data_IF_706076904623
#
_entry.id   IF_706076904623
#
_cell.length_a   1.000
_cell.length_b   1.000
_cell.length_c   1.000
_cell.angle_alpha   90.00
_cell.angle_beta   90.00
_cell.angle_gamma   90.00
#
_symmetry.space_group_name_H-M   'P 1'
#
loop_
_entity.id
_entity.type
_entity.pdbx_description
1 polymer ?
#
# COMPACT_ATOMS: atom_id res chain seq x y z
N UNK A 1 22.65 17.76 -18.05
CA UNK A 1 22.14 16.90 -17.28
C UNK A 1 23.00 15.62 -16.63
N UNK A 2 24.21 15.13 -17.47
CA UNK A 2 25.35 14.55 -17.34
C UNK A 2 26.36 14.57 -16.19
N UNK A 3 26.60 16.19 -16.41
CA UNK A 3 27.59 16.62 -15.00
C UNK A 3 27.12 16.75 -13.69
N UNK A 4 25.89 16.95 -13.82
CA UNK A 4 25.23 16.98 -12.41
C UNK A 4 25.13 15.60 -11.98
N UNK A 5 24.60 14.45 -12.55
CA UNK A 5 24.88 12.97 -12.09
C UNK A 5 26.33 13.04 -11.77
N UNK A 6 27.09 13.18 -12.38
CA UNK A 6 28.95 13.25 -12.09
C UNK A 6 29.35 13.88 -10.84
N UNK A 7 28.56 14.47 -11.09
CA UNK A 7 28.80 15.82 -9.58
C UNK A 7 28.25 15.04 -8.43
N UNK A 8 27.35 14.61 -8.30
CA UNK A 8 26.32 14.25 -7.49
C UNK A 8 27.15 12.37 -6.91
N UNK A 9 27.13 11.59 -8.14
CA UNK A 9 28.34 10.64 -7.58
C UNK A 9 29.54 11.03 -6.88
N UNK A 10 30.37 11.89 -6.98
CA UNK A 10 31.42 12.31 -6.61
C UNK A 10 30.65 12.53 -5.16
N UNK A 11 29.96 13.50 -5.01
CA UNK A 11 30.22 13.61 -3.69
C UNK A 11 29.15 12.44 -2.66
N UNK A 12 28.63 12.04 -2.92
CA UNK A 12 28.03 10.96 -2.87
C UNK A 12 28.26 9.32 -2.81
N UNK A 13 29.78 9.26 -3.25
CA UNK A 13 30.60 7.79 -3.49
C UNK A 13 30.37 6.98 -2.39
N UNK A 14 30.36 7.57 -1.20
CA UNK A 14 30.53 6.47 0.26
C UNK A 14 29.24 6.13 1.02
N UNK A 15 28.32 6.89 -0.05
CA UNK A 15 26.55 6.97 0.99
C UNK A 15 26.10 6.38 -0.01
N UNK A 16 26.14 6.31 -1.37
CA UNK A 16 25.50 4.94 -2.96
C UNK A 16 25.77 3.90 -2.73
N UNK A 17 24.29 3.48 -2.73
CA UNK A 17 24.09 2.01 -2.87
C UNK A 17 24.55 1.72 -4.59
N UNK A 18 25.44 0.44 -5.26
CA UNK A 18 25.02 0.24 -5.89
C UNK A 18 23.61 -0.85 -6.61
N UNK A 19 23.16 -0.32 -8.17
CA UNK A 19 21.78 -0.79 -7.87
C UNK A 19 21.88 -1.64 -8.27
N UNK A 20 21.39 -3.42 -7.48
CA UNK A 20 21.27 -4.81 -7.63
C UNK A 20 19.73 -5.14 -8.99
N UNK A 21 20.09 -5.63 -9.54
CA UNK A 21 18.87 -6.05 -10.64
C UNK A 21 17.84 -6.99 -9.60
N UNK A 22 16.96 -7.05 -9.65
CA UNK A 22 15.98 -8.17 -9.09
C UNK A 22 16.10 -9.44 -9.77
N UNK A 23 16.19 -10.49 -8.80
CA UNK A 23 16.07 -11.72 -8.82
C UNK A 23 14.87 -12.18 -10.04
N UNK A 24 14.56 -13.16 -10.69
CA UNK A 24 13.82 -13.45 -11.71
C UNK A 24 12.06 -13.67 -10.61
N UNK A 25 12.54 -14.12 -9.68
CA UNK A 25 11.17 -14.22 -8.73
C UNK A 25 10.72 -13.39 -8.15
N UNK A 26 11.62 -12.27 -7.68
CA UNK A 26 11.58 -10.97 -7.37
C UNK A 26 10.79 -10.43 -8.35
N UNK A 27 10.78 -10.10 -9.70
CA UNK A 27 10.84 -9.70 -10.78
C UNK A 27 9.12 -10.58 -11.07
N UNK A 28 8.80 -11.17 -10.81
CA UNK A 28 7.79 -12.03 -10.97
C UNK A 28 6.55 -11.76 -10.00
N UNK A 29 6.82 -11.45 -8.55
CA UNK A 29 6.15 -10.98 -7.81
C UNK A 29 5.90 -9.64 -8.02
N UNK A 30 6.75 -9.49 -8.72
CA UNK A 30 6.11 -7.48 -8.65
C UNK A 30 5.13 -7.49 -9.58
N UNK A 31 5.56 -8.56 -11.13
CA UNK A 31 4.58 -8.36 -12.23
C UNK A 31 3.10 -9.17 -12.07
N UNK A 32 3.35 -10.11 -11.23
CA UNK A 32 2.06 -10.64 -10.82
C UNK A 32 0.83 -9.50 -9.98
N UNK A 33 1.54 -8.76 -8.62
CA UNK A 33 0.95 -7.79 -7.85
C UNK A 33 0.26 -6.99 -8.90
N UNK A 34 1.18 -6.64 -9.94
CA UNK A 34 0.67 -5.17 -10.80
C UNK A 34 -0.53 -5.63 -11.69
N UNK A 35 -0.27 -7.01 -12.13
CA UNK A 35 -1.18 -7.50 -13.11
C UNK A 35 -2.99 -7.62 -12.56
N UNK A 36 -2.99 -8.57 -11.52
CA UNK A 36 -3.83 -8.74 -10.63
C UNK A 36 -4.26 -7.69 -10.36
N UNK A 37 -3.63 -6.23 -9.99
CA UNK A 37 -4.72 -5.27 -9.83
C UNK A 37 -4.93 -4.68 -11.33
N UNK A 38 -4.53 -4.93 -12.06
CA UNK A 38 -5.45 -4.61 -13.69
C UNK A 38 -6.46 -5.64 -13.91
N UNK A 39 -6.70 -7.28 -13.56
CA UNK A 39 -7.14 -7.47 -13.83
C UNK A 39 -8.74 -7.52 -12.90
N UNK A 40 -8.28 -6.92 -11.76
CA UNK A 40 -9.28 -6.57 -10.23
C UNK A 40 -10.58 -4.91 -11.09
N UNK A 41 -9.42 -4.31 -12.23
CA UNK A 41 -9.86 -2.93 -12.26
C UNK A 41 -10.93 -3.31 -13.77
N UNK A 42 -10.32 -4.57 -14.31
CA UNK A 42 -11.28 -4.54 -15.82
C UNK A 42 -12.45 -5.30 -15.34
N UNK A 43 -12.36 -6.48 -14.06
CA UNK A 43 -13.39 -7.31 -13.28
C UNK A 43 -14.70 -6.05 -13.43
N UNK A 44 -14.43 -5.30 -12.36
CA UNK A 44 -14.81 -3.75 -12.10
C UNK A 44 -15.65 -2.82 -12.75
N UNK A 45 -14.82 -2.59 -13.76
CA UNK A 45 -15.47 -1.95 -14.80
C UNK A 45 -16.31 -2.84 -15.24
N UNK A 46 -16.24 -3.96 -15.93
CA UNK A 46 -17.65 -4.79 -16.96
C UNK A 46 -18.41 -4.99 -15.71
N UNK A 47 -18.47 -5.54 -14.47
CA UNK A 47 -19.65 -5.00 -13.35
C UNK A 47 -20.14 -4.01 -13.73
N UNK A 48 -19.43 -3.07 -13.45
CA UNK A 48 -20.06 -1.40 -13.75
C UNK A 48 -20.81 -0.90 -14.95
N UNK A 49 -20.47 -1.65 -15.92
CA UNK A 49 -20.83 -1.88 -17.66
C UNK A 49 -22.39 -2.65 -17.38
N UNK A 50 -22.44 -3.45 -16.31
CA UNK A 50 -23.54 -4.30 -16.86
C UNK A 50 -24.77 -3.73 -16.47
N UNK A 51 -24.29 -2.90 -15.22
CA UNK A 51 -25.45 -2.56 -14.14
C UNK A 51 -26.39 -2.00 -14.24
N UNK A 52 -27.47 -1.75 -15.27
CA UNK A 52 -28.44 -0.60 -15.83
C UNK A 52 -28.74 -1.48 -16.83
N UNK A 53 -28.36 -2.17 -17.43
CA UNK A 53 -28.82 -3.14 -18.47
C UNK A 53 -29.70 -4.03 -18.45
N UNK A 54 -30.51 -4.24 -19.35
CA UNK A 54 -31.27 -5.92 -19.31
C UNK A 54 -30.28 -6.87 -20.09
N UNK A 55 -29.66 -7.61 -19.66
CA UNK A 55 -29.02 -8.76 -20.06
C UNK A 55 -29.69 -10.33 -20.23
N UNK A 56 -30.73 -10.08 -19.82
CA UNK A 56 -31.53 -11.49 -20.25
C UNK A 56 -31.41 -12.45 -21.43
N UNK A 57 -31.08 -13.35 -20.98
CA UNK A 57 -30.16 -14.63 -21.61
C UNK A 57 -28.90 -14.42 -21.81
N UNK A 58 -28.37 -13.22 -21.45
CA UNK A 58 -26.39 -13.20 -21.69
C UNK A 58 -25.97 -14.02 -20.88
N UNK A 59 -25.09 -14.54 -20.48
CA UNK A 59 -24.35 -15.69 -19.76
C UNK A 59 -23.05 -14.85 -19.09
N UNK A 60 -23.23 -13.48 -18.11
CA UNK A 60 -22.35 -12.57 -17.33
C UNK A 60 -21.57 -13.53 -15.99
N UNK A 61 -22.53 -14.71 -15.61
CA UNK A 61 -21.87 -15.20 -14.19
C UNK A 61 -20.48 -16.19 -15.01
N UNK A 62 -20.56 -16.75 -15.92
CA UNK A 62 -19.36 -17.40 -16.39
C UNK A 62 -18.28 -16.26 -17.21
N UNK A 63 -18.21 -15.18 -16.77
CA UNK A 63 -16.93 -14.04 -17.24
C UNK A 63 -16.77 -14.01 -15.74
N UNK A 64 -17.86 -13.55 -14.96
CA UNK A 64 -17.51 -13.10 -13.86
C UNK A 64 -16.41 -14.73 -13.14
N UNK A 65 -17.05 -16.07 -13.35
CA UNK A 65 -16.67 -17.06 -12.55
C UNK A 65 -14.76 -17.29 -13.18
N UNK A 66 -14.84 -17.11 -14.67
CA UNK A 66 -13.55 -16.72 -14.79
C UNK A 66 -12.21 -15.61 -14.66
N UNK A 67 -12.67 -14.80 -14.40
CA UNK A 67 -11.96 -13.69 -13.48
C UNK A 67 -11.72 -14.08 -12.10
N UNK A 68 -12.56 -14.74 -11.54
CA UNK A 68 -12.35 -15.51 -9.94
C UNK A 68 -11.27 -17.02 -10.21
N UNK A 69 -11.35 -17.59 -11.10
CA UNK A 69 -10.58 -18.18 -11.61
C UNK A 69 -9.16 -17.94 -11.26
N UNK A 70 -9.14 -16.59 -12.19
CA UNK A 70 -7.86 -16.28 -12.85
C UNK A 70 -6.71 -15.50 -11.63
N UNK A 71 -7.53 -14.56 -10.79
CA UNK A 71 -7.07 -14.15 -9.54
C UNK A 71 -7.13 -15.15 -8.22
N UNK A 72 -7.51 -15.91 -8.33
CA UNK A 72 -7.30 -17.49 -7.52
C UNK A 72 -6.07 -17.90 -7.66
N UNK A 73 -6.05 -18.22 -8.98
CA UNK A 73 -4.74 -18.53 -9.55
C UNK A 73 -3.50 -17.67 -9.30
N UNK A 74 -3.46 -16.40 -9.41
CA UNK A 74 -2.75 -15.82 -9.43
C UNK A 74 -2.61 -15.27 -7.90
N UNK A 75 -3.27 -14.95 -7.04
CA UNK A 75 -2.83 -15.42 -5.46
C UNK A 75 -2.52 -16.87 -4.92
N UNK A 76 -2.31 -17.68 -5.61
CA UNK A 76 -1.82 -18.77 -5.26
C UNK A 76 -0.41 -18.54 -5.52
N UNK A 77 0.03 -18.32 -6.84
CA UNK A 77 1.55 -17.76 -7.31
C UNK A 77 1.59 -16.87 -6.17
N UNK A 78 1.53 -15.86 -5.76
CA UNK A 78 1.93 -15.09 -4.77
C UNK A 78 2.49 -15.53 -3.64
N UNK A 79 1.72 -15.94 -3.25
CA UNK A 79 1.89 -16.52 -2.46
C UNK A 79 2.97 -17.79 -2.14
N UNK A 80 3.00 -18.76 -3.42
CA UNK A 80 4.19 -19.46 -3.53
C UNK A 80 5.44 -18.92 -3.34
N UNK A 81 5.52 -17.75 -4.65
CA UNK A 81 6.33 -16.95 -4.62
C UNK A 81 7.19 -16.28 -2.93
N UNK A 82 6.35 -16.24 -2.49
CA UNK A 82 6.51 -15.21 -0.99
C UNK A 82 6.98 -16.90 0.03
N UNK A 83 6.14 -17.53 -0.37
CA UNK A 83 6.70 -18.80 0.99
C UNK A 83 7.91 -19.68 0.52
N UNK A 84 8.43 -19.10 -0.51
CA UNK A 84 9.86 -20.14 -0.92
C UNK A 84 11.08 -19.25 -0.72
N UNK A 85 10.94 -18.20 0.08
CA UNK A 85 11.66 -17.35 0.28
C UNK A 85 11.72 -16.92 1.83
N UNK A 86 12.22 -17.32 2.77
CA UNK A 86 12.24 -17.00 4.29
C UNK A 86 11.95 -16.33 4.86
N UNK A 87 12.97 -14.59 3.73
CA UNK A 87 13.17 -13.87 4.28
C UNK A 87 11.75 -12.70 4.35
N UNK A 88 11.23 -13.06 2.84
CA UNK A 88 9.64 -12.72 2.58
C UNK A 88 8.65 -13.27 3.56
N UNK A 89 8.92 -14.57 3.21
CA UNK A 89 7.75 -14.99 4.13
C UNK A 89 7.50 -14.50 5.75
N UNK A 90 8.46 -14.16 6.53
CA UNK A 90 8.60 -13.93 7.95
C UNK A 90 8.41 -12.62 7.84
N UNK A 91 9.15 -11.72 6.41
CA UNK A 91 8.65 -10.12 6.76
C UNK A 91 7.03 -10.40 6.43
N UNK A 92 5.93 -11.31 5.21
CA UNK A 92 4.70 -11.28 5.30
C UNK A 92 3.75 -11.66 6.32
N UNK A 93 4.51 -12.84 6.89
CA UNK A 93 3.78 -12.79 8.28
C UNK A 93 3.65 -11.79 9.49
N UNK A 94 4.69 -10.95 9.24
CA UNK A 94 4.62 -10.03 10.59
C UNK A 94 4.07 -8.58 10.03
N UNK A 95 3.80 -8.28 8.61
CA UNK A 95 2.75 -7.28 7.83
C UNK A 95 1.37 -7.81 8.19
N UNK A 96 1.07 -9.16 8.31
CA UNK A 96 -0.04 -9.58 8.32
C UNK A 96 -0.81 -9.61 9.63
N UNK A 97 -0.34 -9.40 10.54
CA UNK A 97 -0.17 -9.01 12.11
C UNK A 97 -1.02 -8.00 12.42
N UNK A 98 -0.67 -6.52 10.89
CA UNK A 98 -1.13 -5.30 11.33
C UNK A 98 -2.71 -5.13 11.38
N UNK A 99 -3.49 -5.11 12.01
CA UNK A 99 -4.79 -5.12 12.20
C UNK A 99 -4.80 -4.02 10.50
N UNK A 100 -5.90 -4.95 9.68
CA UNK A 100 -6.64 -4.31 8.54
C UNK A 100 -5.60 -4.37 7.36
N UNK A 101 -4.49 -4.64 7.65
CA UNK A 101 -3.60 -5.36 6.52
C UNK A 101 -3.45 -6.78 5.86
N UNK A 102 -4.52 -6.68 5.05
CA UNK A 102 -5.05 -8.10 4.46
C UNK A 102 -3.66 -8.49 3.59
N UNK A 103 -4.09 -10.18 3.31
CA UNK A 103 -2.90 -10.90 2.28
C UNK A 103 -2.88 -9.96 0.87
N UNK A 104 -3.44 -8.96 0.73
CA UNK A 104 -2.54 -8.26 -0.99
C UNK A 104 -1.75 -7.46 -0.42
N UNK A 105 -2.41 -6.27 0.63
CA UNK A 105 -1.56 -5.10 0.94
C UNK A 105 -0.07 -5.64 1.66
N UNK A 106 -0.17 -6.88 2.24
CA UNK A 106 0.85 -7.39 2.88
C UNK A 106 1.83 -7.96 1.70
N UNK A 107 1.54 -8.39 0.91
CA UNK A 107 2.05 -8.80 -0.28
C UNK A 107 3.08 -7.92 -0.90
N UNK A 108 2.22 -6.50 -1.45
CA UNK A 108 3.06 -5.56 -1.85
C UNK A 108 3.75 -4.83 -1.26
N UNK A 109 3.55 -5.03 0.16
CA UNK A 109 4.60 -4.35 1.26
C UNK A 109 5.67 -5.09 1.13
N UNK A 110 5.69 -6.39 1.51
CA UNK A 110 6.88 -7.40 1.49
C UNK A 110 7.31 -7.09 0.25
N UNK A 111 6.60 -7.29 -1.03
CA UNK A 111 7.90 -6.99 -1.93
C UNK A 111 8.58 -5.32 -2.23
N UNK A 112 7.87 -4.50 -1.44
CA UNK A 112 7.90 -2.95 -1.75
C UNK A 112 9.17 -2.59 -0.67
N UNK A 113 9.46 -3.35 0.59
CA UNK A 113 9.93 -2.92 1.71
C UNK A 113 11.56 -3.82 1.40
N UNK A 114 11.40 -4.89 0.95
CA UNK A 114 12.25 -5.63 0.22
C UNK A 114 13.17 -5.76 -0.68
N UNK A 115 12.57 -4.49 -1.15
CA UNK A 115 13.32 -4.06 -2.41
C UNK A 115 13.52 -2.46 -2.98
N UNK A 116 13.37 -1.50 -1.70
CA UNK A 116 13.71 -0.47 -1.47
C UNK A 116 14.19 -0.32 -0.05
N UNK A 117 15.45 0.31 0.13
CA UNK A 117 15.98 0.33 1.84
C UNK A 117 15.22 1.61 2.10
N UNK A 118 14.02 2.17 2.21
CA UNK A 118 13.60 3.31 2.65
C UNK A 118 14.42 3.67 3.92
N UNK A 119 15.42 4.95 3.88
CA UNK A 119 15.92 5.74 5.33
C UNK A 119 14.96 5.50 6.65
N UNK A 120 13.79 5.85 6.59
CA UNK A 120 12.80 6.00 7.46
C UNK A 120 11.28 5.93 6.92
N UNK A 121 10.50 5.88 7.87
CA UNK A 121 8.92 5.77 7.88
C UNK A 121 8.92 7.20 6.97
N UNK A 122 8.91 8.52 7.13
CA UNK A 122 8.50 9.48 6.16
C UNK A 122 9.10 9.50 4.60
N UNK A 123 10.01 8.79 3.88
CA UNK A 123 10.53 8.39 3.06
C UNK A 123 9.06 7.56 2.37
N UNK A 124 9.18 6.41 2.91
CA UNK A 124 7.92 5.66 2.36
C UNK A 124 6.83 5.95 2.49
N UNK A 125 6.34 6.81 3.25
CA UNK A 125 4.79 7.85 3.57
C UNK A 125 5.37 8.97 1.64
N UNK A 126 6.35 9.39 1.87
CA UNK A 126 6.45 10.32 0.91
C UNK A 126 6.96 9.60 -0.89
N UNK A 127 7.48 8.36 -0.60
CA UNK A 127 7.15 7.74 -2.28
C UNK A 127 5.52 6.89 -2.07
N UNK A 128 4.72 6.82 -1.54
CA UNK A 128 3.53 6.23 -1.48
C UNK A 128 2.48 7.32 -1.63
N UNK A 129 2.86 8.71 -1.88
CA UNK A 129 2.05 9.40 -2.33
C UNK A 129 0.97 9.99 -1.19
N UNK A 130 1.27 9.55 0.04
CA UNK A 130 0.01 10.27 0.97
C UNK A 130 0.62 11.10 1.85
N UNK A 131 1.64 11.36 1.40
CA UNK A 131 2.10 12.66 2.31
C UNK A 131 1.52 14.01 2.01
N UNK A 132 0.98 14.78 3.13
CA UNK A 132 0.09 16.57 2.91
C UNK A 132 0.98 17.38 2.12
N UNK A 133 0.75 17.85 1.34
CA UNK A 133 0.88 19.44 0.29
C UNK A 133 0.31 20.54 0.97
N UNK A 134 1.28 21.37 1.74
CA UNK A 134 0.97 22.56 1.56
C UNK A 134 0.03 22.99 0.40
N UNK A 135 -1.50 23.74 0.10
CA UNK A 135 -1.43 24.59 -0.74
C UNK A 135 -1.73 26.48 -0.31
N UNK A 136 -0.79 26.63 0.24
CA UNK A 136 -0.47 27.98 0.55
C UNK A 136 -0.03 29.08 -0.37
N UNK A 137 -0.75 30.09 -0.42
CA UNK A 137 -0.50 30.78 -1.25
C UNK A 137 -0.39 32.79 -0.50
N UNK A 138 1.02 32.98 -0.78
CA UNK A 138 1.09 34.22 0.28
C UNK A 138 0.51 34.51 1.90
N UNK A 139 -0.49 34.95 2.03
CA UNK A 139 -1.34 35.16 3.20
C UNK A 139 -2.16 34.14 3.15
N UNK A 140 -2.92 33.60 2.44
CA UNK A 140 -4.18 32.42 2.56
C UNK A 140 -3.35 31.01 2.68
N UNK A 141 -3.90 30.30 4.05
CA UNK A 141 -3.57 28.94 4.03
C UNK A 141 -4.44 28.29 3.65
N UNK A 142 -4.60 27.65 2.16
CA UNK A 142 -5.65 26.48 1.22
C UNK A 142 -5.59 24.98 2.22
N UNK A 143 -6.70 24.74 1.94
CA UNK A 143 -6.34 22.91 2.46
C UNK A 143 -6.08 22.57 1.89
N UNK A 144 -4.89 21.41 2.90
CA UNK A 144 -3.94 20.46 2.45
C UNK A 144 -4.90 18.95 2.11
N UNK A 145 -3.57 18.87 0.86
CA UNK A 145 -4.35 17.55 0.02
C UNK A 145 -3.21 16.89 -0.30
N UNK A 146 -3.33 15.11 -0.30
CA UNK A 146 -2.12 14.67 -0.11
C UNK A 146 -1.12 14.39 -1.60
N UNK A 147 0.27 14.29 -1.83
CA UNK A 147 0.88 14.74 -2.78
C UNK A 147 0.40 13.86 -4.08
N UNK A 148 -0.07 12.57 -4.02
CA UNK A 148 -0.71 11.44 -4.98
C UNK A 148 0.98 11.03 -6.06
N UNK A 149 1.91 11.56 -5.61
CA UNK A 149 3.01 11.45 -6.51
C UNK A 149 3.65 10.06 -6.57
N UNK A 150 3.12 8.99 -6.18
CA UNK A 150 3.56 7.62 -5.71
C UNK A 150 2.87 6.62 -6.44
N UNK A 151 2.92 5.32 -6.57
CA UNK A 151 1.82 4.20 -7.23
C UNK A 151 0.82 4.49 -7.08
N UNK A 152 0.22 4.72 -7.79
CA UNK A 152 -1.60 4.34 -7.51
C UNK A 152 -2.09 3.20 -6.84
N UNK A 153 -1.36 1.80 -7.05
CA UNK A 153 -2.08 0.82 -6.43
C UNK A 153 -1.65 0.82 -5.11
N UNK A 154 -0.48 1.14 -4.55
CA UNK A 154 -0.28 1.34 -3.19
C UNK A 154 -1.07 1.85 -1.91
N UNK A 155 -1.26 3.24 -2.67
CA UNK A 155 -1.93 4.09 -2.03
C UNK A 155 -3.78 3.22 -1.94
N UNK A 156 -4.02 3.15 -3.26
CA UNK A 156 -5.33 2.15 -3.11
C UNK A 156 -5.29 1.08 -2.27
N UNK A 157 -4.40 0.36 -2.05
CA UNK A 157 -4.15 -0.81 -0.91
C UNK A 157 -4.49 -0.28 0.47
N UNK A 158 -3.37 0.85 0.51
CA UNK A 158 -3.37 1.43 2.43
C UNK A 158 -5.09 2.09 2.41
N UNK A 159 -6.01 2.31 1.21
CA UNK A 159 -6.88 3.14 1.89
C UNK A 159 -7.84 1.75 2.19
N UNK A 160 -7.68 0.81 1.36
CA UNK A 160 -8.83 -0.61 1.73
C UNK A 160 -8.27 -0.85 3.12
N UNK A 161 -6.82 -1.06 3.20
CA UNK A 161 -6.40 -1.65 4.45
C UNK A 161 -6.84 -0.77 6.02
N UNK A 162 -6.80 0.94 5.38
CA UNK A 162 -7.61 1.19 6.56
C UNK A 162 -8.94 1.52 6.63
N UNK A 163 -9.80 1.48 5.78
CA UNK A 163 -11.16 0.72 5.97
C UNK A 163 -11.79 0.02 6.47
N UNK A 164 -11.00 -0.93 6.34
CA UNK A 164 -10.89 -2.43 7.23
C UNK A 164 -10.50 -2.18 8.97
N UNK A 165 -8.92 -1.30 9.03
CA UNK A 165 -8.46 -1.36 10.34
C UNK A 165 -9.08 -0.20 11.26
N UNK A 166 -10.44 0.40 10.38
CA UNK A 166 -11.11 1.40 11.15
C UNK A 166 -12.35 1.17 12.38
N UNK A 167 -12.01 -0.59 11.51
CA UNK A 167 -13.44 -1.38 12.50
C UNK A 167 -13.02 -2.38 13.30
N UNK A 168 -11.59 -2.23 13.41
CA UNK A 168 -11.02 -3.41 14.52
C UNK A 168 -10.81 -2.56 15.91
N UNK A 169 -10.49 -3.67 16.87
CA UNK A 169 -10.61 -3.15 18.23
C UNK A 169 -9.19 -1.88 18.25
N UNK A 170 -8.24 -2.50 17.59
CA UNK A 170 -6.62 -2.08 17.59
C UNK A 170 -6.25 -0.52 17.01
N UNK A 171 -7.51 -0.16 16.18
CA UNK A 171 -7.67 0.93 15.06
C UNK A 171 -8.89 2.06 15.18
N UNK A 172 -9.79 1.22 15.71
CA UNK A 172 -11.13 2.13 16.17
C UNK A 172 -11.20 3.43 17.22
N UNK A 173 -10.67 3.49 17.97
CA UNK A 173 -10.04 5.05 18.79
C UNK A 173 -9.68 5.71 17.79
N UNK A 174 -8.43 5.09 17.05
CA UNK A 174 -7.78 6.58 16.34
C UNK A 174 -8.60 6.91 15.71
N UNK A 175 -9.18 6.26 14.78
CA UNK A 175 -10.55 6.60 13.59
C UNK A 175 -11.24 7.41 14.39
N UNK A 176 -12.05 7.52 15.54
CA UNK A 176 -13.10 7.99 15.82
C UNK A 176 -12.42 9.57 16.58
N UNK A 177 -11.45 9.55 17.20
CA UNK A 177 -10.30 10.81 17.77
C UNK A 177 -10.10 11.74 16.35
N UNK A 178 -10.12 11.00 14.99
CA UNK A 178 -9.95 11.89 14.38
C UNK A 178 -11.35 12.55 13.46
N UNK A 179 -12.40 11.39 13.66
CA UNK A 179 -13.75 12.21 13.76
C UNK A 179 -14.08 13.21 14.56
N UNK A 180 -13.81 13.05 15.92
CA UNK A 180 -14.04 13.35 16.94
C UNK A 180 -13.21 15.67 17.29
N UNK A 181 -12.31 15.49 15.74
CA UNK A 181 -11.50 16.44 15.53
C UNK A 181 -12.49 17.16 14.38
N UNK A 182 -13.80 16.99 13.72
CA UNK A 182 -14.13 17.33 12.79
C UNK A 182 -13.68 17.25 11.43
N UNK A 183 -12.96 16.58 11.38
CA UNK A 183 -12.36 15.59 9.79
C UNK A 183 -13.76 14.66 9.49
N UNK A 184 -13.49 14.95 8.36
CA UNK A 184 -14.59 13.91 7.06
C UNK A 184 -14.11 12.80 7.15
N UNK A 185 -14.85 11.78 6.96
CA UNK A 185 -14.70 9.95 6.72
C UNK A 185 -13.76 9.90 6.26
N UNK A 186 -13.22 10.18 4.65
CA UNK A 186 -12.67 9.77 3.57
C UNK A 186 -11.58 10.51 4.48
N UNK A 187 -10.91 11.50 4.81
CA UNK A 187 -9.74 12.19 5.44
C UNK A 187 -9.48 11.58 7.29
N UNK A 188 -9.82 10.78 7.46
CA UNK A 188 -10.10 9.85 8.47
C UNK A 188 -9.57 8.86 8.18
N UNK A 189 -9.72 8.65 7.02
CA UNK A 189 -9.27 6.98 6.31
C UNK A 189 -8.02 7.39 6.30
N UNK A 190 -7.90 8.24 5.30
CA UNK A 190 -6.56 8.90 4.38
C UNK A 190 -5.04 9.04 6.04
N UNK A 191 -5.68 9.48 6.85
CA UNK A 191 -5.22 9.72 7.65
C UNK A 191 -4.34 8.15 8.30
N UNK A 192 -5.53 7.37 8.71
CA UNK A 192 -5.20 6.25 9.34
C UNK A 192 -4.30 5.58 8.19
N UNK A 193 -4.52 5.28 7.08
CA UNK A 193 -4.00 4.86 6.22
C UNK A 193 -2.24 4.85 5.95
N UNK A 194 -1.96 6.75 6.21
CA UNK A 194 -0.45 6.73 6.46
C UNK A 194 0.03 6.21 7.81
N UNK A 195 -0.68 5.96 8.84
CA UNK A 195 -0.58 5.66 10.34
C UNK A 195 -0.14 4.21 9.82
N UNK A 196 -0.93 3.60 9.43
CA UNK A 196 -0.42 1.75 8.98
C UNK A 196 0.57 1.83 8.13
N UNK A 197 0.44 2.96 6.85
CA UNK A 197 2.10 2.45 6.70
C UNK A 197 3.23 2.92 7.50
N UNK A 198 3.16 3.74 8.23
CA UNK A 198 4.45 3.72 9.02
C UNK A 198 4.12 2.39 10.23
N UNK A 199 3.20 1.95 11.18
CA UNK A 199 3.44 0.98 11.29
C UNK A 199 4.19 -0.38 10.70
N UNK A 200 3.38 -0.76 9.59
CA UNK A 200 4.06 -1.88 8.47
C UNK A 200 5.30 -1.24 8.51
N UNK A 201 6.47 -0.28 8.15
CA UNK A 201 7.20 0.06 8.02
C UNK A 201 8.63 -0.06 10.03
N UNK A 202 7.44 -0.03 11.01
CA UNK A 202 8.01 0.18 12.28
C UNK A 202 8.09 -1.58 12.21
N UNK A 203 7.39 -2.59 11.74
CA UNK A 203 7.04 -3.77 11.86
C UNK A 203 8.15 -4.56 11.10
N UNK A 204 8.29 -4.22 10.08
CA UNK A 204 8.91 -4.26 9.36
C UNK A 204 10.65 -3.80 9.28
N UNK A 205 10.82 -3.48 10.14
CA UNK A 205 12.30 -2.83 10.54
C UNK A 205 12.54 -3.76 11.92
N UNK A 206 11.50 -4.06 12.81
CA UNK A 206 12.06 -4.31 13.99
C UNK A 206 11.89 -5.88 13.90
N UNK A 207 11.55 -6.28 13.21
CA UNK A 207 11.44 -7.89 13.14
C UNK A 207 10.25 -8.69 13.83
N UNK A 208 9.57 -7.76 14.81
CA UNK A 208 8.85 -8.01 15.35
C UNK A 208 7.10 -8.05 15.28
N UNK A 209 6.19 -8.91 15.61
CA UNK A 209 5.02 -8.83 15.34
C UNK A 209 4.26 -7.48 15.61
N UNK A 210 3.04 -7.45 14.96
CA UNK A 210 2.43 -5.82 15.51
C UNK A 210 2.13 -5.96 17.55
N UNK A 211 2.20 -5.24 17.77
CA UNK A 211 1.66 -4.85 18.98
C UNK A 211 0.12 -3.76 19.34
N UNK A 212 -0.85 -4.11 19.54
CA UNK A 212 -1.78 -2.94 19.64
C UNK A 212 -1.82 -2.39 20.47
N UNK A 213 -0.69 -2.52 21.62
CA UNK A 213 -0.61 -1.46 23.08
C UNK A 213 0.06 -0.48 22.70
N UNK A 214 1.08 -0.47 21.57
CA UNK A 214 2.09 0.38 21.38
C UNK A 214 0.89 1.86 20.30
N UNK A 215 0.04 1.47 20.06
CA UNK A 215 -1.07 2.27 19.69
C UNK A 215 -1.68 3.37 20.38
N UNK A 216 -1.13 4.23 20.92
CA UNK A 216 -1.51 5.38 22.10
C UNK A 216 -2.28 6.54 20.72
N UNK A 217 -3.32 6.80 21.10
CA UNK A 217 -4.14 7.88 20.38
C UNK A 217 -3.02 9.06 21.16
N UNK A 218 -2.13 9.88 20.18
CA UNK A 218 -1.45 10.96 21.09
C UNK A 218 -2.79 11.91 21.22
N UNK A 219 -3.21 12.21 22.57
CA UNK A 219 -3.75 13.43 23.14
C UNK A 219 -3.18 14.68 22.83
N UNK A 220 -3.32 15.21 21.57
CA UNK A 220 -2.89 16.76 21.12
C UNK A 220 -3.85 17.30 22.24
#
# INVERSE_FOLDING_TARGET
DAEVIVRYLQEHQSSLQAWQPLTPEQQQLRQLLSRRAQVITHQSALRQAFTDVDLSGVDTQALQHGFDVVLASMDQQIQHLIANDPQLEQGYQRLRSVSGIGQQTAALLTELLNRIPFANADALVAYSGLDPRPNDSGTKRGRRRISKRGPALLRRQLYLAAMSACRSAACKPLYEAYRARGLAGTESIVILARKLLRIAYAVWKSGQAFDPSKLSPKTA
#
